data_IF_652386570400
#
_entry.id   IF_652386570400
#
_cell.length_a   1.000
_cell.length_b   1.000
_cell.length_c   1.000
_cell.angle_alpha   90.00
_cell.angle_beta   90.00
_cell.angle_gamma   90.00
#
_symmetry.space_group_name_H-M   'P 1'
#
loop_
_entity.id
_entity.type
_entity.pdbx_description
1 polymer ?
#
# COMPACT_ATOMS: atom_id res chain seq x y z
N UNK A 1 -2.92 -0.89 8.34
CA UNK A 1 -3.62 0.06 7.77
C UNK A 1 -5.08 0.68 8.74
N UNK A 2 -5.37 1.64 9.25
CA UNK A 2 -6.56 1.64 9.99
C UNK A 2 -7.71 0.96 9.91
N UNK A 3 -7.62 0.63 8.49
CA UNK A 3 -9.01 -0.41 7.95
C UNK A 3 -8.52 -1.74 7.65
N UNK A 4 -7.48 -2.15 8.45
CA UNK A 4 -6.79 -3.67 8.64
C UNK A 4 -7.69 -4.28 8.98
N UNK A 5 -7.25 -5.53 9.30
CA UNK A 5 -8.15 -6.42 10.69
C UNK A 5 -6.68 -7.29 11.37
N UNK A 6 -6.01 -6.79 12.40
CA UNK A 6 -6.37 -5.70 12.91
C UNK A 6 -6.40 -4.35 12.11
N UNK A 7 -7.12 -3.52 12.83
CA UNK A 7 -6.57 -2.26 12.43
C UNK A 7 -5.10 -2.04 12.89
N UNK A 8 -3.99 -1.62 11.84
CA UNK A 8 -2.88 -0.90 12.01
C UNK A 8 -2.96 0.97 12.13
N UNK A 9 -1.57 1.29 12.50
CA UNK A 9 -1.38 2.38 12.52
C UNK A 9 -1.76 3.66 11.45
N UNK A 10 -1.42 3.00 10.26
CA UNK A 10 -1.00 3.69 8.67
C UNK A 10 -2.86 3.98 8.22
N UNK A 11 -3.03 5.46 8.75
CA UNK A 11 -4.27 6.00 8.83
C UNK A 11 -4.84 6.64 7.18
N UNK A 12 -6.60 6.39 6.75
CA UNK A 12 -6.55 6.56 5.68
C UNK A 12 -6.31 8.67 5.60
N UNK A 13 -6.44 9.09 6.15
CA UNK A 13 -6.04 10.78 6.19
C UNK A 13 -4.42 10.63 5.96
N UNK A 14 -3.81 9.72 6.48
CA UNK A 14 -2.32 9.56 5.73
C UNK A 14 -1.65 9.21 4.24
N UNK A 15 -2.76 8.58 3.78
CA UNK A 15 -2.47 7.49 2.57
C UNK A 15 -3.11 8.95 1.87
N UNK A 16 -4.13 9.66 1.85
CA UNK A 16 -4.53 10.65 1.03
C UNK A 16 -3.26 12.11 1.34
N UNK A 17 -2.80 12.41 2.35
CA UNK A 17 -1.71 12.82 1.70
C UNK A 17 -0.90 12.64 1.09
N UNK A 18 -0.22 11.11 0.95
CA UNK A 18 0.30 10.58 0.63
C UNK A 18 0.28 11.00 -1.17
N UNK A 19 -1.25 10.69 -1.42
CA UNK A 19 -1.64 10.88 -2.79
C UNK A 19 -1.31 12.58 -2.87
N UNK A 20 -1.85 13.61 -2.28
CA UNK A 20 -1.50 15.08 -2.24
C UNK A 20 0.19 15.53 -3.01
N UNK A 21 0.91 14.13 -1.81
CA UNK A 21 1.90 14.49 -2.49
C UNK A 21 2.76 13.99 -3.25
N UNK A 22 1.58 13.51 -4.42
CA UNK A 22 2.34 12.85 -5.82
C UNK A 22 2.67 11.21 -6.05
N UNK A 23 2.27 10.71 -4.67
CA UNK A 23 2.61 8.67 -4.82
C UNK A 23 1.62 8.56 -5.60
N UNK A 24 2.02 7.39 -5.86
CA UNK A 24 1.08 6.35 -6.77
C UNK A 24 0.69 5.49 -5.39
N UNK A 25 -0.73 5.52 -5.10
CA UNK A 25 -0.93 4.69 -3.90
C UNK A 25 -2.05 3.23 -4.78
N UNK A 26 -1.71 2.71 -4.17
CA UNK A 26 -2.44 0.99 -4.28
C UNK A 26 -2.48 -0.11 -3.59
N UNK A 27 -3.40 -0.96 -3.57
CA UNK A 27 -3.30 -2.02 -2.47
C UNK A 27 -2.69 -3.29 -2.95
N UNK A 28 -1.97 -3.79 -2.54
CA UNK A 28 -1.80 -5.01 -2.28
C UNK A 28 -1.63 -6.26 -1.13
N UNK A 29 -2.83 -7.33 -1.37
CA UNK A 29 -3.36 -7.74 -0.06
C UNK A 29 -3.85 -9.32 -0.49
N UNK A 30 -3.59 -10.19 0.24
CA UNK A 30 -4.53 -11.37 0.40
C UNK A 30 -5.94 -11.75 0.11
N UNK A 31 -5.90 -10.62 0.39
CA UNK A 31 -7.94 -10.44 0.92
C UNK A 31 -8.58 -10.41 -1.03
N UNK A 32 -9.55 -10.71 -1.57
CA UNK A 32 -9.80 -10.72 -2.76
C UNK A 32 -10.17 -9.40 -3.18
N UNK A 33 -9.84 -9.49 -4.23
CA UNK A 33 -9.82 -7.94 -4.91
C UNK A 33 -10.97 -7.18 -4.65
N UNK A 34 -12.27 -7.31 -4.69
CA UNK A 34 -13.45 -6.95 -4.47
C UNK A 34 -13.64 -6.20 -3.29
N UNK A 35 -12.59 -7.03 -1.88
CA UNK A 35 -12.63 -6.76 -0.60
C UNK A 35 -11.79 -5.74 -0.57
N UNK A 36 -10.87 -5.72 -1.16
CA UNK A 36 -9.53 -4.92 -1.39
C UNK A 36 -10.19 -3.25 -1.76
N UNK A 37 -11.06 -3.17 -2.97
CA UNK A 37 -11.69 -1.94 -3.59
C UNK A 37 -12.58 -1.60 -2.67
N UNK A 38 -13.29 -2.31 -2.19
CA UNK A 38 -14.30 -1.85 -1.00
C UNK A 38 -13.88 -1.11 -0.15
N UNK A 39 -12.75 -0.89 0.69
CA UNK A 39 -12.01 -0.95 1.92
C UNK A 39 -12.28 0.72 1.32
N UNK A 40 -11.40 0.83 0.19
CA UNK A 40 -10.77 2.35 -0.59
C UNK A 40 -12.24 3.15 -0.57
N UNK A 41 -13.09 2.47 -1.39
CA UNK A 41 -14.74 3.36 -1.96
C UNK A 41 -15.48 3.95 -0.59
N UNK A 42 -15.08 3.24 0.78
CA UNK A 42 -15.39 3.53 2.38
C UNK A 42 -15.00 4.68 2.01
N UNK A 43 -14.34 5.13 2.37
CA UNK A 43 -13.22 6.00 2.33
C UNK A 43 -12.81 7.02 1.57
N UNK A 44 -13.31 6.84 0.11
CA UNK A 44 -13.78 7.89 -0.57
C UNK A 44 -11.61 8.08 -1.07
N UNK A 45 -11.10 7.04 -1.42
CA UNK A 45 -10.14 7.24 -1.61
C UNK A 45 -9.84 6.46 -3.21
N UNK A 46 -9.60 6.92 -4.38
CA UNK A 46 -9.36 6.07 -5.32
C UNK A 46 -8.04 5.92 -5.63
N UNK A 47 -7.67 4.51 -5.70
CA UNK A 47 -6.31 4.41 -5.56
C UNK A 47 -6.05 3.63 -7.07
N UNK A 48 -4.88 3.96 -7.58
CA UNK A 48 -4.86 3.52 -8.97
C UNK A 48 -4.37 1.95 -9.19
N UNK A 49 -4.32 1.19 -8.26
CA UNK A 49 -4.33 -0.21 -8.37
C UNK A 49 -4.80 -1.05 -7.14
N UNK A 50 -5.66 -2.43 -7.52
CA UNK A 50 -5.52 -3.17 -6.59
C UNK A 50 -4.87 -5.00 -7.21
N UNK A 51 -4.12 -5.58 -6.59
CA UNK A 51 -3.87 -6.56 -6.52
C UNK A 51 -3.66 -7.50 -5.94
N UNK A 52 -2.95 -8.84 -6.03
CA UNK A 52 -2.92 -9.83 -4.92
C UNK A 52 -1.31 -9.76 -5.09
N UNK A 53 -0.76 -9.94 -4.20
CA UNK A 53 0.63 -10.02 -3.48
C UNK A 53 1.95 -10.43 -4.47
N UNK A 54 1.28 -11.60 -4.92
CA UNK A 54 2.04 -12.28 -6.10
C UNK A 54 2.10 -11.53 -7.21
N UNK A 55 1.13 -10.63 -7.33
CA UNK A 55 1.18 -9.72 -8.93
C UNK A 55 1.98 -8.58 -9.03
N UNK A 56 2.22 -8.05 -7.44
CA UNK A 56 3.03 -6.88 -7.15
C UNK A 56 4.70 -6.64 -8.41
N UNK A 57 5.35 -7.93 -8.87
CA UNK A 57 6.27 -7.55 -10.03
C UNK A 57 5.94 -7.24 -11.34
N UNK A 58 4.45 -6.91 -11.67
CA UNK A 58 3.96 -6.34 -13.01
C UNK A 58 3.51 -5.00 -12.57
N UNK A 59 3.28 -4.24 -11.14
CA UNK A 59 2.82 -3.25 -10.95
C UNK A 59 4.04 -1.91 -11.30
N UNK A 60 5.43 -2.18 -11.16
CA UNK A 60 6.42 -1.99 -11.23
C UNK A 60 6.47 -1.30 -13.14
N UNK A 61 5.84 -2.19 -13.90
CA UNK A 61 5.61 -2.01 -15.36
C UNK A 61 4.33 -1.41 -15.45
N UNK A 62 3.20 -1.11 -14.85
CA UNK A 62 2.41 -0.60 -15.19
C UNK A 62 2.23 1.03 -14.69
N UNK A 63 2.96 1.28 -13.82
CA UNK A 63 3.18 2.29 -13.03
C UNK A 63 4.54 2.50 -12.63
N UNK A 64 5.23 3.16 -13.56
CA UNK A 64 6.33 3.98 -13.36
C UNK A 64 6.75 5.14 -12.51
N UNK A 65 7.43 5.02 -11.66
CA UNK A 65 7.91 5.60 -10.24
C UNK A 65 9.42 5.58 -10.24
N UNK A 66 9.96 6.70 -8.81
CA UNK A 66 11.39 6.99 -8.76
C UNK A 66 11.90 5.75 -7.84
N UNK A 67 10.44 5.57 -6.72
CA UNK A 67 10.65 4.39 -5.85
C UNK A 67 9.73 3.64 -5.75
N UNK A 68 9.42 2.57 -4.94
CA UNK A 68 8.49 1.56 -4.98
C UNK A 68 8.52 1.11 -3.13
N UNK A 69 7.43 1.33 -2.51
CA UNK A 69 7.60 1.08 -0.95
C UNK A 69 6.12 0.37 -0.89
N UNK A 70 6.31 -0.69 -0.06
CA UNK A 70 5.40 -1.90 0.08
C UNK A 70 5.07 -2.07 1.72
N UNK A 71 3.93 -1.30 2.51
CA UNK A 71 3.60 -0.84 3.78
C UNK A 71 2.97 -2.45 4.40
N UNK A 72 3.91 -3.18 5.52
CA UNK A 72 3.10 -4.17 5.48
C UNK A 72 3.16 -4.28 7.28
N UNK A 73 2.39 -5.49 7.84
CA UNK A 73 2.82 -6.05 9.32
C UNK A 73 3.20 -7.43 9.35
N UNK A 74 3.39 -8.26 8.20
CA UNK A 74 3.77 -9.35 8.58
C UNK A 74 5.55 -9.78 7.70
N UNK A 75 5.96 -10.96 7.86
CA UNK A 75 7.20 -11.19 7.34
C UNK A 75 6.35 -11.69 5.89
N UNK A 76 5.67 -11.60 5.48
CA UNK A 76 4.79 -12.39 4.14
C UNK A 76 4.95 -10.97 3.50
N UNK A 77 4.37 -10.05 3.72
CA UNK A 77 4.75 -8.82 3.03
C UNK A 77 5.74 -8.47 2.97
N UNK A 78 6.83 -8.39 3.33
CA UNK A 78 8.03 -8.12 3.75
C UNK A 78 8.66 -9.23 2.54
N UNK A 79 8.39 -10.33 2.17
CA UNK A 79 8.65 -11.36 1.13
C UNK A 79 8.13 -11.08 -0.15
N UNK A 80 7.24 -10.96 -0.19
CA UNK A 80 6.47 -10.29 -1.41
C UNK A 80 7.37 -9.42 -1.98
N UNK A 81 6.96 -7.55 -1.13
CA UNK A 81 7.57 -6.86 -1.27
C UNK A 81 9.26 -6.88 -2.60
N UNK A 82 9.94 -7.57 -1.09
CA UNK A 82 11.78 -7.92 -1.64
C UNK A 82 11.79 -8.52 -3.24
N UNK A 83 11.02 -9.94 -3.26
CA UNK A 83 10.86 -10.44 -4.45
C UNK A 83 10.17 -9.88 -5.34
N UNK A 84 9.52 -8.91 -5.39
CA UNK A 84 9.07 -8.17 -6.31
C UNK A 84 9.90 -6.78 -6.27
N UNK A 85 10.93 -6.37 -5.88
CA UNK A 85 12.26 -5.51 -5.97
C UNK A 85 11.45 -4.33 -5.71
N UNK A 86 10.79 -4.41 -4.39
CA UNK A 86 10.02 -2.98 -3.50
C UNK A 86 10.73 -2.66 -2.29
N UNK A 87 11.22 -1.94 -2.35
CA UNK A 87 11.43 -1.67 -0.61
C UNK A 87 10.13 -1.82 0.35
N UNK A 88 10.57 -2.31 1.59
CA UNK A 88 9.26 -2.97 2.35
C UNK A 88 9.68 -1.71 3.29
N UNK A 89 8.74 -1.18 4.16
CA UNK A 89 8.58 -1.10 6.07
C UNK A 89 7.59 -1.56 6.41
N UNK A 90 7.86 -1.71 7.60
CA UNK A 90 7.13 -1.84 8.85
C UNK A 90 6.06 -0.83 9.01
N UNK A 91 4.73 -0.97 8.92
CA UNK A 91 3.47 -0.37 9.33
C UNK A 91 3.95 1.34 10.56
N UNK A 92 4.95 0.30 11.72
CA UNK A 92 5.41 1.53 12.13
C UNK A 92 6.70 2.00 11.86
N UNK A 93 7.40 2.24 11.00
CA UNK A 93 8.49 2.16 10.50
C UNK A 93 8.07 3.43 8.99
N UNK A 94 6.24 3.08 8.38
CA UNK A 94 5.90 4.06 7.58
C UNK A 94 5.12 5.23 8.43
N UNK A 95 4.91 5.18 9.53
CA UNK A 95 4.66 6.49 10.67
C UNK A 95 5.69 7.99 9.83
N UNK A 96 7.11 7.44 9.86
CA UNK A 96 7.97 8.44 9.78
C UNK A 96 8.80 8.95 8.61
N UNK A 97 7.21 8.54 7.75
CA UNK A 97 7.64 8.93 6.02
C UNK A 97 7.40 10.24 5.84
N UNK A 98 8.57 11.18 5.33
CA UNK A 98 7.45 12.39 5.16
C UNK A 98 6.45 13.04 4.17
N UNK A 99 6.04 11.78 3.43
CA UNK A 99 5.46 11.80 2.16
C UNK A 99 4.18 11.66 2.73
N UNK A 100 3.63 10.82 3.99
CA UNK A 100 2.55 10.79 5.02
C UNK A 100 1.95 11.77 5.80
N UNK A 101 3.03 12.72 6.22
CA UNK A 101 3.14 13.65 7.09
C UNK A 101 2.42 14.44 6.93
#
# INVERSE_FOLDING_TARGET
>A
MEAGDPPGPITMQMVKKAKEHGCIIGSSSDRPLPVQQNIWDRFDIEVSFVSAKHQLPDIKTKFPADKYYHIGDTEIDQQYAKQAGFDFLWEQEGLDEPWIT
#
